data_IF_757215787578
#
_entry.id   IF_757215787578
#
_cell.length_a   1.000
_cell.length_b   1.000
_cell.length_c   1.000
_cell.angle_alpha   90.00
_cell.angle_beta   90.00
_cell.angle_gamma   90.00
#
_symmetry.space_group_name_H-M   'P 1'
#
loop_
_entity.id
_entity.type
_entity.pdbx_description
1 polymer ?
#
# COMPACT_ATOMS: atom_id res chain seq x y z
N UNK A 1 2.21 42.34 27.90
CA UNK A 1 2.00 42.96 26.53
C UNK A 1 2.15 41.76 25.66
N UNK A 2 1.36 41.58 24.52
CA UNK A 2 1.27 40.64 23.55
C UNK A 2 1.76 41.11 22.30
N UNK A 3 2.72 40.75 22.01
CA UNK A 3 3.52 40.85 20.42
C UNK A 3 2.80 39.79 19.76
N UNK A 4 1.97 40.61 18.50
CA UNK A 4 1.11 39.57 17.47
C UNK A 4 2.10 40.35 16.63
N UNK A 5 3.24 39.20 15.37
CA UNK A 5 3.81 38.91 14.55
C UNK A 5 3.03 38.82 13.14
N UNK A 6 2.37 39.57 12.10
CA UNK A 6 1.81 39.07 11.34
C UNK A 6 2.94 38.97 9.95
N UNK A 7 2.99 38.24 9.26
CA UNK A 7 4.06 38.69 8.01
C UNK A 7 3.02 37.57 6.85
N UNK A 8 3.48 37.37 5.53
CA UNK A 8 3.09 37.12 4.43
C UNK A 8 4.37 36.19 4.13
N UNK A 9 3.49 34.95 3.86
CA UNK A 9 4.74 33.34 3.86
C UNK A 9 4.96 33.38 2.40
N UNK A 10 5.72 34.11 1.56
CA UNK A 10 6.14 33.92 0.58
C UNK A 10 6.54 32.50 0.00
N UNK A 11 6.11 31.95 -0.77
CA UNK A 11 7.37 30.56 -0.94
C UNK A 11 7.83 31.00 -1.93
N UNK A 12 9.35 30.48 -1.69
CA UNK A 12 10.80 30.62 -2.30
C UNK A 12 10.26 30.12 -3.76
N UNK A 13 10.49 30.51 -4.64
CA UNK A 13 10.37 29.88 -5.67
C UNK A 13 11.56 28.25 -6.01
N UNK A 14 10.66 27.46 -6.03
CA UNK A 14 12.31 26.41 -6.50
C UNK A 14 12.28 26.18 -8.03
N UNK A 15 13.78 26.02 -7.76
CA UNK A 15 14.29 25.58 -9.50
C UNK A 15 13.75 24.26 -9.82
N UNK A 16 13.46 23.89 -11.24
CA UNK A 16 13.78 22.50 -11.61
C UNK A 16 14.10 21.01 -11.11
N UNK A 17 15.62 21.72 -10.66
CA UNK A 17 16.04 20.68 -9.95
C UNK A 17 15.42 20.36 -8.16
N UNK A 18 15.21 21.18 -7.76
CA UNK A 18 14.51 21.19 -6.48
C UNK A 18 13.10 20.50 -6.43
N UNK A 19 12.48 20.85 -7.75
CA UNK A 19 11.38 20.14 -7.77
C UNK A 19 11.32 18.66 -8.28
N UNK A 20 12.01 18.38 -9.08
CA UNK A 20 12.24 17.43 -9.47
C UNK A 20 13.69 16.45 -9.36
N UNK A 21 14.01 16.33 -7.79
CA UNK A 21 15.08 15.49 -7.34
C UNK A 21 15.42 14.39 -7.88
N UNK A 22 14.55 13.40 -8.17
CA UNK A 22 14.91 11.87 -8.98
C UNK A 22 15.06 12.18 -11.06
N UNK A 23 16.60 12.22 -10.92
CA UNK A 23 17.12 11.46 -12.23
C UNK A 23 16.92 10.33 -12.76
N UNK A 24 15.94 10.10 -13.29
CA UNK A 24 15.46 9.32 -14.30
C UNK A 24 16.75 8.75 -15.57
N UNK A 25 17.24 9.65 -16.35
CA UNK A 25 17.70 9.19 -16.85
C UNK A 25 17.41 9.43 -18.59
N UNK A 26 18.63 10.16 -19.93
CA UNK A 26 17.90 10.05 -20.89
C UNK A 26 17.51 11.82 -20.81
N UNK A 27 17.74 12.57 -19.76
CA UNK A 27 17.22 13.73 -19.29
C UNK A 27 15.58 14.27 -18.64
N UNK A 28 15.10 13.01 -18.47
CA UNK A 28 14.06 13.07 -17.59
C UNK A 28 14.37 13.34 -16.26
N UNK A 29 13.68 14.28 -15.40
CA UNK A 29 13.61 14.11 -14.46
C UNK A 29 12.49 14.02 -13.42
N UNK A 30 11.92 13.72 -12.54
CA UNK A 30 10.97 13.40 -11.96
C UNK A 30 10.62 13.96 -10.75
N UNK A 31 9.34 14.14 -9.91
CA UNK A 31 9.29 14.32 -8.38
C UNK A 31 9.07 13.56 -7.37
N UNK A 32 9.42 12.56 -8.20
CA UNK A 32 9.58 11.49 -6.95
C UNK A 32 9.25 9.97 -7.40
N UNK A 33 9.67 9.05 -6.94
CA UNK A 33 9.54 7.41 -8.00
C UNK A 33 8.35 6.49 -7.06
N UNK A 34 8.09 7.02 -5.87
CA UNK A 34 6.84 6.46 -5.25
C UNK A 34 5.19 7.55 -5.52
N UNK A 35 4.13 6.35 -5.23
CA UNK A 35 2.41 7.13 -5.13
C UNK A 35 2.24 6.41 -4.20
N UNK A 36 1.40 6.73 -3.05
CA UNK A 36 0.27 5.97 -3.03
C UNK A 36 -0.97 6.52 -2.83
N UNK A 37 -1.59 5.66 -3.70
CA UNK A 37 -3.18 5.77 -3.66
C UNK A 37 -3.76 5.68 -2.52
N UNK A 38 -3.63 5.24 -1.39
CA UNK A 38 -4.41 4.59 -0.74
C UNK A 38 -5.35 3.49 -0.60
N UNK A 39 -6.64 3.62 0.09
CA UNK A 39 -7.10 2.46 0.07
C UNK A 39 -8.45 2.57 -1.59
N UNK A 40 -8.11 1.22 -1.99
CA UNK A 40 -8.89 1.19 -3.29
C UNK A 40 -10.11 0.40 -3.12
N UNK A 41 -11.38 0.74 -3.23
CA UNK A 41 -12.49 0.40 -3.49
C UNK A 41 -12.65 -0.37 -4.56
N UNK A 42 -13.07 -1.67 -4.28
CA UNK A 42 -13.28 -3.29 -5.12
C UNK A 42 -14.55 -2.64 -6.32
N UNK A 43 -14.25 -2.69 -7.42
CA UNK A 43 -15.74 -2.39 -8.05
C UNK A 43 -15.33 -0.87 -8.61
N UNK A 44 -14.18 -0.37 -8.57
CA UNK A 44 -13.92 0.93 -8.95
C UNK A 44 -12.86 1.25 -9.17
N UNK A 45 -12.19 2.53 -9.90
CA UNK A 45 -10.85 2.60 -10.66
C UNK A 45 -10.47 4.10 -9.61
N UNK A 46 -9.27 4.05 -9.49
CA UNK A 46 -8.74 5.19 -8.55
C UNK A 46 -6.93 5.21 -8.97
N UNK A 47 -6.63 6.90 -9.02
CA UNK A 47 -5.65 6.86 -9.35
C UNK A 47 -4.93 8.30 -8.78
N UNK A 48 -3.69 7.99 -8.75
CA UNK A 48 -2.56 9.18 -8.27
C UNK A 48 -1.43 9.77 -9.10
N UNK A 49 -0.91 10.68 -9.02
CA UNK A 49 -0.36 11.30 -10.16
C UNK A 49 1.37 11.40 -9.23
N UNK A 50 2.36 11.60 -10.19
CA UNK A 50 3.47 12.16 -10.32
C UNK A 50 3.85 12.90 -11.51
N UNK A 51 4.76 14.26 -10.83
CA UNK A 51 5.26 15.30 -12.22
C UNK A 51 5.99 14.81 -12.36
N UNK A 52 6.64 14.97 -14.41
CA UNK A 52 7.79 15.22 -14.80
C UNK A 52 8.44 16.08 -15.21
N UNK A 53 9.63 16.06 -15.68
CA UNK A 53 10.66 17.41 -16.53
C UNK A 53 11.33 16.67 -17.51
N UNK A 54 11.55 17.69 -18.20
CA UNK A 54 12.65 17.21 -19.27
C UNK A 54 13.56 18.33 -19.32
N UNK A 55 14.56 17.93 -18.71
CA UNK A 55 15.68 18.88 -18.45
C UNK A 55 16.62 18.75 -19.49
N UNK A 56 16.50 18.05 -20.82
CA UNK A 56 17.59 17.38 -22.25
C UNK A 56 16.86 19.00 -22.83
N UNK A 57 18.34 19.14 -23.94
CA UNK A 57 17.75 20.10 -24.81
C UNK A 57 17.16 19.91 -25.70
N UNK A 58 16.63 17.95 -25.90
CA UNK A 58 15.91 17.84 -27.01
C UNK A 58 14.42 17.27 -26.59
N UNK A 59 13.18 17.30 -27.41
CA UNK A 59 12.04 16.36 -27.19
C UNK A 59 12.46 14.48 -26.93
N UNK A 60 11.67 14.17 -26.02
CA UNK A 60 11.80 12.91 -25.67
C UNK A 60 10.29 11.83 -25.80
N UNK A 61 10.59 11.08 -26.21
CA UNK A 61 8.89 10.15 -25.89
C UNK A 61 9.19 9.56 -24.91
N UNK A 62 8.12 9.12 -24.64
CA UNK A 62 7.90 8.11 -22.71
C UNK A 62 6.89 7.13 -23.41
N UNK A 63 7.38 5.96 -22.65
CA UNK A 63 6.94 5.17 -22.64
C UNK A 63 6.76 4.36 -21.26
N UNK A 64 6.17 3.27 -21.26
CA UNK A 64 6.25 2.29 -19.74
C UNK A 64 6.83 0.69 -20.13
N UNK A 65 7.58 -0.29 -19.40
CA UNK A 65 8.12 -1.23 -18.98
C UNK A 65 7.51 -1.76 -17.48
N UNK A 66 6.52 -2.08 -17.43
CA UNK A 66 5.87 -3.14 -16.41
C UNK A 66 6.93 -4.19 -15.67
N UNK A 67 6.95 -4.62 -14.32
CA UNK A 67 7.30 -5.75 -13.88
C UNK A 67 6.56 -6.81 -14.07
N UNK A 68 7.38 -8.03 -14.06
CA UNK A 68 6.70 -9.32 -14.40
C UNK A 68 6.60 -9.81 -13.03
N UNK A 69 5.41 -10.47 -12.55
CA UNK A 69 4.09 -10.19 -13.21
C UNK A 69 3.07 -8.81 -13.26
N UNK A 70 3.05 -8.74 -14.15
CA UNK A 70 1.95 -7.24 -14.12
C UNK A 70 0.88 -7.36 -13.11
N UNK A 71 0.39 -6.03 -12.25
CA UNK A 71 -1.20 -6.62 -11.63
C UNK A 71 -2.02 -6.15 -12.78
N UNK A 72 -3.16 -6.82 -12.38
CA UNK A 72 -4.39 -6.87 -12.91
C UNK A 72 -4.82 -5.10 -13.19
N UNK A 73 -5.42 -4.48 -14.17
CA UNK A 73 -5.99 -3.14 -13.52
C UNK A 73 -4.97 -2.00 -13.24
N UNK A 74 -3.24 -2.77 -13.16
CA UNK A 74 -2.48 -1.37 -12.73
C UNK A 74 -2.32 -0.37 -14.52
N UNK A 75 -2.11 0.69 -14.81
CA UNK A 75 -2.51 1.06 -16.09
C UNK A 75 -1.09 2.57 -15.63
N UNK A 76 -0.33 3.01 -16.53
CA UNK A 76 0.20 4.52 -16.18
C UNK A 76 -0.09 4.90 -17.65
N UNK A 77 -0.30 6.31 -17.49
CA UNK A 77 -0.48 7.13 -18.42
C UNK A 77 -0.32 8.53 -18.34
N UNK A 78 0.56 9.41 -19.53
CA UNK A 78 1.40 10.59 -19.84
C UNK A 78 0.55 11.72 -19.89
N UNK A 79 0.22 12.97 -19.44
CA UNK A 79 -0.36 13.88 -20.13
C UNK A 79 -0.03 13.76 -21.06
N UNK A 80 1.60 13.83 -21.73
CA UNK A 80 2.09 14.02 -23.00
C UNK A 80 2.92 13.00 -23.38
N UNK A 81 2.78 12.04 -24.27
CA UNK A 81 3.68 10.84 -24.52
C UNK A 81 4.84 11.81 -25.63
N UNK A 82 5.17 12.63 -25.35
CA UNK A 82 6.08 13.56 -26.23
C UNK A 82 6.29 14.95 -25.45
N UNK A 83 6.98 14.46 -24.61
CA UNK A 83 7.98 16.21 -24.31
C UNK A 83 8.84 16.89 -24.64
N UNK A 84 8.66 17.95 -24.85
CA UNK A 84 9.42 19.28 -25.33
C UNK A 84 10.52 19.64 -24.43
N UNK A 85 11.61 19.83 -24.99
CA UNK A 85 12.70 20.82 -23.48
C UNK A 85 12.34 21.61 -22.69
N UNK A 86 12.47 21.54 -21.50
CA UNK A 86 12.05 22.35 -20.34
C UNK A 86 10.41 22.18 -20.05
N UNK A 87 10.08 21.09 -20.78
CA UNK A 87 8.71 21.21 -20.58
C UNK A 87 8.12 20.23 -19.08
N UNK A 88 7.28 20.51 -18.41
CA UNK A 88 6.74 19.68 -17.35
C UNK A 88 5.27 18.81 -17.83
N UNK A 89 5.28 17.61 -17.15
CA UNK A 89 4.04 16.53 -17.19
C UNK A 89 3.39 15.68 -16.26
N UNK A 90 2.47 15.47 -16.30
CA UNK A 90 2.00 14.53 -15.20
C UNK A 90 1.94 12.83 -15.92
N UNK A 91 2.58 12.53 -14.71
CA UNK A 91 2.37 10.79 -15.07
C UNK A 91 1.01 10.08 -13.85
N UNK A 92 -0.25 9.60 -14.68
CA UNK A 92 -0.88 9.36 -13.54
C UNK A 92 -0.54 7.80 -13.77
N UNK A 93 -0.96 7.34 -12.22
CA UNK A 93 -0.35 5.95 -12.12
C UNK A 93 -1.98 5.55 -11.79
N UNK A 94 -3.05 4.43 -12.38
CA UNK A 94 -4.49 4.07 -12.30
C UNK A 94 -4.35 2.68 -11.79
N UNK A 95 -4.79 2.32 -10.59
CA UNK A 95 -5.82 0.63 -10.53
C UNK A 95 -7.02 0.91 -10.87
N UNK A 96 -7.23 -0.06 -11.82
CA UNK A 96 -9.21 -0.36 -12.47
C UNK A 96 -9.45 -1.69 -11.51
N UNK A 97 -10.01 -1.77 -10.75
CA UNK A 97 -10.74 -2.90 -9.94
C UNK A 97 -12.15 -3.46 -10.14
N UNK A 98 -12.31 -2.89 -11.38
CA UNK A 98 -13.76 -3.00 -12.15
C UNK A 98 -13.89 -4.32 -12.01
N UNK A 99 -12.75 -5.06 -12.75
CA UNK A 99 -12.78 -6.79 -13.05
C UNK A 99 -12.00 -7.26 -12.59
N UNK A 100 -11.16 -6.24 -11.73
CA UNK A 100 -9.87 -7.18 -11.06
C UNK A 100 -10.54 -8.16 -9.56
N UNK A 101 -10.04 -9.23 -9.09
CA UNK A 101 -10.70 -9.66 -8.13
C UNK A 101 -9.19 -9.66 -7.08
N UNK A 102 -9.07 -8.21 -6.54
CA UNK A 102 -7.62 -8.00 -5.51
C UNK A 102 -8.26 -7.77 -4.68
N UNK A 103 -7.22 -8.25 -3.78
CA UNK A 103 -7.27 -7.75 -2.04
C UNK A 103 -6.09 -7.12 -1.40
N UNK A 104 -6.17 -6.23 -0.64
CA UNK A 104 -4.89 -5.95 0.43
C UNK A 104 -3.77 -5.14 -0.66
N UNK A 105 -2.78 -5.01 -0.07
CA UNK A 105 -1.57 -4.47 -0.57
C UNK A 105 -1.25 -4.69 -2.11
N UNK A 106 -1.64 -3.89 -2.77
CA UNK A 106 -0.87 -3.93 -4.45
C UNK A 106 -0.04 -2.87 -4.60
N UNK A 107 1.47 -3.82 -5.19
CA UNK A 107 2.75 -2.71 -5.33
C UNK A 107 3.16 -2.95 -7.15
N UNK A 108 2.28 -1.82 -8.03
CA UNK A 108 2.78 -2.13 -9.44
C UNK A 108 3.88 -1.47 -9.30
N UNK A 109 4.61 -2.14 -10.22
CA UNK A 109 6.31 -1.68 -10.40
C UNK A 109 6.44 -1.63 -11.49
N UNK A 110 7.31 -0.63 -12.06
CA UNK A 110 7.51 -0.43 -13.61
C UNK A 110 8.69 0.78 -13.45
N UNK A 111 9.10 0.99 -15.23
CA UNK A 111 10.29 1.56 -15.98
C UNK A 111 9.76 2.68 -16.50
N UNK A 112 10.36 3.24 -16.58
CA UNK A 112 10.22 4.63 -17.69
C UNK A 112 10.89 4.54 -18.92
N UNK A 113 10.74 4.76 -20.03
CA UNK A 113 11.57 4.06 -21.82
C UNK A 113 11.63 5.85 -22.20
N UNK A 114 12.55 6.44 -22.24
CA UNK A 114 12.46 7.13 -22.40
C UNK A 114 13.52 7.33 -24.40
N UNK A 115 12.75 7.71 -25.56
CA UNK A 115 13.21 7.09 -27.07
C UNK A 115 13.37 5.80 -26.96
N UNK A 116 12.63 4.86 -26.45
CA UNK A 116 12.53 3.63 -26.54
C UNK A 116 13.78 2.51 -25.93
N UNK A 117 14.57 3.87 -25.12
CA UNK A 117 15.46 3.02 -24.02
C UNK A 117 14.78 2.74 -22.67
N UNK A 118 15.14 1.68 -22.47
CA UNK A 118 14.67 1.48 -20.49
C UNK A 118 15.31 2.24 -19.97
N UNK A 119 14.54 3.00 -18.54
CA UNK A 119 15.58 3.75 -17.71
C UNK A 119 15.72 2.79 -16.62
N UNK A 120 16.84 3.17 -15.66
CA UNK A 120 17.42 2.29 -14.37
C UNK A 120 16.21 2.47 -13.34
N UNK A 121 15.61 3.57 -12.83
CA UNK A 121 14.88 4.32 -11.82
C UNK A 121 13.19 3.16 -11.98
N UNK A 122 13.36 2.55 -10.75
CA UNK A 122 12.58 1.75 -10.58
C UNK A 122 11.15 2.78 -9.89
N UNK A 123 9.65 2.58 -10.57
CA UNK A 123 9.15 3.62 -10.08
C UNK A 123 7.59 2.29 -9.26
N UNK A 124 6.75 3.32 -8.57
CA UNK A 124 5.47 2.04 -8.21
C UNK A 124 5.24 3.02 -7.60
N UNK A 125 4.12 2.41 -7.53
CA UNK A 125 2.40 2.92 -7.50
C UNK A 125 2.23 2.07 -6.07
N UNK A 126 1.55 2.69 -5.04
CA UNK A 126 1.20 1.21 -3.69
C UNK A 126 -0.32 2.08 -3.30
N UNK A 127 -0.91 0.88 -3.19
CA UNK A 127 -2.23 0.89 -2.61
C UNK A 127 -2.95 -0.45 -1.95
N UNK A 128 -3.99 0.14 -0.82
CA UNK A 128 -4.69 -1.04 -0.46
C UNK A 128 -6.33 -1.58 -0.84
N UNK A 129 -6.34 -2.87 -1.41
CA UNK A 129 -7.69 -3.15 -2.25
C UNK A 129 -8.46 -3.81 -1.05
N UNK A 130 -9.55 -2.89 -0.82
CA UNK A 130 -10.52 -3.51 0.44
C UNK A 130 -12.19 -3.08 -0.29
N UNK A 131 -13.38 -3.66 0.41
CA UNK A 131 -14.40 -3.58 0.35
C UNK A 131 -14.68 -2.02 -0.34
N UNK A 132 -15.80 -1.43 -1.00
CA UNK A 132 -16.51 -0.46 -1.09
C UNK A 132 -17.51 0.07 -0.27
N UNK A 133 -17.07 0.70 0.33
CA UNK A 133 -18.26 1.78 1.70
C UNK A 133 -18.50 2.67 1.15
N UNK A 134 -18.53 3.26 -0.06
CA UNK A 134 -19.08 4.83 -0.33
C UNK A 134 -21.03 4.63 0.06
N UNK A 135 -21.19 3.76 -0.34
CA UNK A 135 -22.99 3.07 0.31
C UNK A 135 -23.53 3.04 1.26
N UNK A 136 -22.75 3.44 2.73
CA UNK A 136 -22.70 3.05 4.03
C UNK A 136 -23.35 4.57 4.39
N UNK A 137 -24.39 4.61 5.11
CA UNK A 137 -25.23 5.48 5.81
C UNK A 137 -24.00 5.89 7.09
N UNK A 138 -24.32 6.79 7.36
CA UNK A 138 -23.25 7.60 8.65
C UNK A 138 -23.34 6.42 9.84
N UNK A 139 -24.73 6.12 10.04
CA UNK A 139 -24.19 4.75 11.32
C UNK A 139 -23.86 3.91 10.83
N UNK A 140 -24.24 2.88 9.89
CA UNK A 140 -23.57 2.20 9.49
C UNK A 140 -22.26 1.97 9.55
N UNK A 141 -21.43 3.15 8.86
CA UNK A 141 -20.05 3.93 9.30
C UNK A 141 -19.40 3.86 10.25
N UNK A 142 -20.05 4.19 10.96
CA UNK A 142 -20.05 4.73 12.85
C UNK A 142 -20.34 3.38 13.55
N UNK A 143 -21.34 2.41 13.17
CA UNK A 143 -21.75 1.49 14.23
C UNK A 143 -21.99 0.27 13.87
N UNK A 144 -21.80 0.19 12.41
CA UNK A 144 -22.36 -1.18 11.11
C UNK A 144 -21.43 -2.38 12.04
N UNK A 145 -20.23 -2.19 11.63
CA UNK A 145 -19.43 -2.77 11.94
C UNK A 145 -17.93 -2.79 12.14
N UNK A 146 -17.65 -3.53 13.35
CA UNK A 146 -16.18 -2.85 14.21
C UNK A 146 -15.71 -4.14 14.83
N UNK A 147 -14.29 -4.15 14.23
CA UNK A 147 -13.74 -5.43 14.63
C UNK A 147 -12.44 -4.89 15.91
N UNK A 148 -12.05 -5.92 16.74
CA UNK A 148 -11.59 -5.63 17.92
C UNK A 148 -10.32 -6.55 17.97
N UNK A 149 -9.50 -6.62 18.08
CA UNK A 149 -8.71 -7.56 18.45
C UNK A 149 -7.45 -7.64 19.85
N UNK A 150 -7.57 -8.27 20.20
CA UNK A 150 -6.28 -8.13 21.36
C UNK A 150 -5.41 -8.04 21.71
N UNK A 151 -4.82 -8.32 20.45
CA UNK A 151 -3.21 -7.68 20.08
C UNK A 151 -3.23 -7.76 18.31
N UNK A 152 -2.47 -7.23 18.02
CA UNK A 152 -1.77 -6.98 16.90
C UNK A 152 -0.55 -7.49 16.57
N UNK A 153 -0.01 -7.58 17.70
CA UNK A 153 1.92 -7.65 17.81
C UNK A 153 1.93 -8.57 18.90
N UNK A 154 3.06 -9.74 18.85
CA UNK A 154 3.60 -10.69 19.94
C UNK A 154 5.18 -10.90 19.37
N UNK A 155 5.72 -10.32 20.60
CA UNK A 155 7.10 -11.08 20.42
C UNK A 155 7.25 -12.20 21.90
N UNK A 156 7.95 -13.08 20.95
CA UNK A 156 8.41 -14.35 21.48
C UNK A 156 9.97 -14.08 22.20
N UNK A 157 10.61 -13.79 22.16
CA UNK A 157 11.96 -13.05 22.89
C UNK A 157 12.76 -13.61 22.04
N UNK A 158 13.39 -15.05 22.50
CA UNK A 158 14.67 -15.66 22.11
C UNK A 158 14.17 -16.94 21.15
N UNK A 159 14.25 -17.03 20.02
CA UNK A 159 13.54 -18.32 19.27
C UNK A 159 14.74 -19.05 18.51
N UNK A 160 14.72 -20.47 18.47
CA UNK A 160 16.20 -21.17 18.08
C UNK A 160 15.80 -21.13 16.31
N UNK A 161 16.55 -20.74 15.53
CA UNK A 161 16.68 -21.08 14.35
C UNK A 161 15.90 -22.75 13.86
N UNK A 162 14.99 -22.60 12.81
CA UNK A 162 14.15 -23.47 12.87
C UNK A 162 13.13 -24.23 13.10
N UNK A 163 12.94 -23.53 14.57
CA UNK A 163 11.65 -23.43 15.68
C UNK A 163 10.29 -22.63 15.17
N UNK A 164 9.24 -23.31 15.73
CA UNK A 164 7.93 -22.66 15.38
C UNK A 164 7.73 -21.91 16.56
N UNK A 165 6.83 -20.66 16.91
CA UNK A 165 5.98 -20.00 17.48
C UNK A 165 4.88 -20.12 18.07
N UNK A 166 4.08 -19.95 18.67
CA UNK A 166 2.32 -20.35 17.93
C UNK A 166 1.91 -19.07 19.32
N UNK A 167 0.93 -18.22 18.83
CA UNK A 167 0.64 -17.15 19.49
C UNK A 167 -1.19 -17.37 19.77
N UNK A 168 -2.12 -17.44 20.32
CA UNK A 168 -3.71 -17.19 20.39
C UNK A 168 -3.74 -15.80 20.56
N UNK A 169 -4.61 -15.19 18.99
CA UNK A 169 -5.53 -14.05 19.30
C UNK A 169 -6.45 -14.18 19.25
N UNK A 170 -7.53 -12.97 19.71
CA UNK A 170 -9.12 -13.20 19.56
C UNK A 170 -9.51 -11.64 18.66
N UNK A 171 -10.54 -12.52 17.87
CA UNK A 171 -11.57 -11.08 16.90
C UNK A 171 -12.68 -10.99 17.85
N UNK A 172 -13.16 -10.17 17.96
CA UNK A 172 -14.32 -9.73 18.33
C UNK A 172 -14.86 -8.37 17.79
N UNK A 173 -16.29 -8.87 17.10
CA UNK A 173 -17.45 -8.03 16.68
C UNK A 173 -18.08 -7.59 17.20
N UNK A 174 -17.24 -5.90 17.98
CA UNK A 174 -18.21 -5.14 18.93
C UNK A 174 -19.03 -4.11 17.92
N UNK A 175 -19.25 -4.36 16.50
CA UNK A 175 -20.62 -3.68 15.93
C UNK A 175 -21.79 -4.29 16.11
N UNK A 176 -22.84 -3.74 15.19
CA UNK A 176 -24.13 -4.21 15.35
C UNK A 176 -24.37 -5.30 13.94
N UNK A 177 -23.70 -4.90 12.89
CA UNK A 177 -23.88 -5.81 12.01
C UNK A 177 -22.65 -6.73 11.57
N UNK A 178 -22.65 -8.11 10.73
CA UNK A 178 -21.39 -9.07 10.65
C UNK A 178 -20.74 -8.63 10.38
N UNK A 179 -19.43 -9.04 11.07
CA UNK A 179 -18.25 -8.72 10.24
C UNK A 179 -17.67 -9.97 10.02
N UNK A 180 -17.17 -9.66 8.78
CA UNK A 180 -16.30 -10.58 7.48
C UNK A 180 -15.22 -10.44 7.25
N UNK A 181 -14.16 -11.37 7.23
CA UNK A 181 -12.91 -11.68 6.92
C UNK A 181 -12.71 -11.94 5.49
N UNK A 182 -12.53 -10.61 4.91
CA UNK A 182 -12.60 -10.59 3.26
C UNK A 182 -10.65 -11.25 2.91
N UNK A 183 -9.92 -11.24 3.28
CA UNK A 183 -8.93 -11.98 3.22
C UNK A 183 -8.08 -11.77 4.29
N UNK A 184 -7.31 -13.20 3.94
CA UNK A 184 -6.00 -12.98 4.84
C UNK A 184 -4.73 -13.65 4.06
N UNK A 185 -3.81 -13.04 4.04
CA UNK A 185 -2.41 -12.95 3.45
C UNK A 185 -1.59 -13.36 4.23
N UNK A 186 -0.81 -14.41 5.11
CA UNK A 186 0.40 -14.48 5.84
C UNK A 186 1.44 -14.13 4.79
N UNK A 187 2.95 -13.74 5.51
CA UNK A 187 3.80 -13.93 4.29
C UNK A 187 4.66 -15.17 4.93
N UNK A 188 5.85 -15.60 3.59
CA UNK A 188 6.32 -16.77 4.23
C UNK A 188 6.88 -17.04 5.67
N UNK A 189 6.94 -15.83 6.36
CA UNK A 189 7.30 -16.17 7.73
C UNK A 189 6.60 -17.12 8.72
N UNK A 190 5.39 -16.56 8.59
CA UNK A 190 3.93 -16.47 9.32
C UNK A 190 2.64 -17.25 8.72
N UNK A 191 2.23 -18.29 9.49
CA UNK A 191 0.84 -18.97 9.52
C UNK A 191 -0.16 -18.52 9.85
N UNK A 192 -1.44 -18.43 9.65
CA UNK A 192 -2.59 -18.04 10.59
C UNK A 192 -3.83 -19.21 10.44
N UNK A 193 -4.56 -19.31 11.26
CA UNK A 193 -5.84 -20.45 11.34
C UNK A 193 -6.67 -19.25 10.94
N UNK A 194 -7.09 -18.15 11.35
CA UNK A 194 -8.28 -17.35 10.87
C UNK A 194 -8.24 -17.70 9.07
N UNK A 195 -9.71 -18.02 8.89
CA UNK A 195 -9.76 -18.00 7.20
C UNK A 195 -10.80 -16.89 6.85
N UNK A 196 -10.39 -16.42 5.53
CA UNK A 196 -11.70 -15.81 4.54
C UNK A 196 -12.41 -16.61 4.56
N UNK A 197 -13.72 -15.43 4.20
CA UNK A 197 -14.87 -15.79 4.88
C UNK A 197 -15.38 -16.36 5.65
N UNK A 198 -15.04 -16.13 6.77
CA UNK A 198 -15.15 -16.34 8.43
C UNK A 198 -15.98 -14.94 8.83
N UNK A 199 -16.97 -15.26 9.34
CA UNK A 199 -18.41 -14.76 9.70
C UNK A 199 -18.36 -14.25 11.17
N UNK A 200 -18.57 -13.10 11.75
CA UNK A 200 -18.47 -13.24 12.76
C UNK A 200 -20.15 -12.24 13.39
N UNK A 201 -20.88 -12.68 14.32
CA UNK A 201 -22.19 -11.77 14.97
C UNK A 201 -21.89 -11.15 15.60
N UNK A 202 -22.65 -10.01 15.72
CA UNK A 202 -22.70 -9.09 16.72
C UNK A 202 -22.14 -9.45 18.09
N UNK A 203 -21.60 -8.78 18.94
CA UNK A 203 -20.76 -9.29 19.85
C UNK A 203 -19.84 -10.99 20.22
N UNK A 204 -19.79 -11.50 19.13
CA UNK A 204 -19.36 -12.87 18.98
C UNK A 204 -17.82 -12.27 18.61
N UNK A 205 -17.18 -13.59 18.76
CA UNK A 205 -16.01 -13.69 18.94
C UNK A 205 -15.24 -15.02 18.36
N UNK A 206 -14.08 -14.74 17.63
CA UNK A 206 -13.66 -15.62 17.00
C UNK A 206 -11.90 -15.92 17.77
N UNK A 207 -10.97 -16.86 18.25
CA UNK A 207 -9.86 -17.13 18.49
C UNK A 207 -9.45 -17.71 17.73
N UNK A 208 -8.19 -17.86 17.19
CA UNK A 208 -7.30 -17.87 16.08
C UNK A 208 -5.84 -17.91 16.37
N UNK A 209 -5.22 -18.56 15.93
CA UNK A 209 -3.82 -18.94 15.98
C UNK A 209 -2.69 -18.21 14.82
N UNK A 210 -1.93 -17.37 15.68
CA UNK A 210 -0.58 -16.95 14.90
C UNK A 210 0.99 -17.73 14.92
N UNK A 211 1.28 -18.17 14.11
CA UNK A 211 2.43 -19.00 14.51
C UNK A 211 3.62 -18.63 13.22
N UNK A 212 5.03 -18.35 14.02
CA UNK A 212 5.92 -17.25 13.33
C UNK A 212 6.90 -18.55 13.05
N UNK A 213 7.67 -18.88 12.00
CA UNK A 213 7.87 -20.00 11.25
C UNK A 213 9.67 -19.24 11.25
N UNK A 214 10.83 -19.92 11.79
CA UNK A 214 12.42 -19.14 11.58
C UNK A 214 13.04 -19.83 11.14
N UNK A 215 12.54 -21.17 10.07
CA UNK A 215 12.77 -21.98 9.17
C UNK A 215 13.90 -21.19 8.21
N UNK A 216 14.91 -21.36 7.99
CA UNK A 216 16.05 -20.33 7.23
C UNK A 216 16.83 -19.11 7.47
N UNK A 217 16.03 -18.88 8.90
CA UNK A 217 16.32 -17.46 9.39
C UNK A 217 17.51 -17.20 9.60
N UNK A 218 18.33 -15.86 9.95
CA UNK A 218 19.73 -16.42 10.04
C UNK A 218 19.77 -15.65 11.82
N UNK A 219 20.19 -15.66 12.42
CA UNK A 219 20.89 -15.23 13.65
C UNK A 219 20.67 -13.34 13.87
N UNK A 220 19.37 -12.86 14.94
CA UNK A 220 19.14 -11.93 15.15
C UNK A 220 17.33 -11.57 15.44
N UNK A 221 16.79 -10.36 14.68
CA UNK A 221 15.71 -10.41 14.84
C UNK A 221 14.95 -10.48 13.60
N UNK A 222 13.79 -10.99 13.93
CA UNK A 222 13.06 -12.40 13.00
C UNK A 222 11.29 -11.52 13.07
N UNK A 223 10.93 -11.61 12.14
CA UNK A 223 9.20 -10.86 11.60
C UNK A 223 8.60 -11.91 10.79
N UNK A 224 7.39 -12.39 10.99
CA UNK A 224 6.08 -12.50 10.01
C UNK A 224 5.64 -11.99 10.54
N UNK A 225 4.60 -11.53 9.40
CA UNK A 225 3.37 -10.72 9.25
C UNK A 225 2.53 -11.47 8.61
N UNK A 226 0.80 -11.01 8.64
CA UNK A 226 -0.21 -11.44 8.26
C UNK A 226 -0.93 -9.89 8.03
N UNK A 227 -1.48 -10.04 6.87
CA UNK A 227 -2.49 -8.58 6.30
C UNK A 227 -3.71 -9.02 6.77
N UNK A 228 -4.73 -8.77 6.74
CA UNK A 228 -6.02 -9.62 7.18
C UNK A 228 -6.99 -8.23 7.20
N UNK A 229 -7.76 -8.26 5.62
CA UNK A 229 -8.80 -7.59 5.51
C UNK A 229 -10.07 -7.95 5.75
N UNK A 230 -10.68 -6.83 6.40
CA UNK A 230 -12.11 -6.69 6.92
C UNK A 230 -13.01 -6.04 6.69
N UNK A 231 -14.30 -6.17 6.81
CA UNK A 231 -15.83 -5.12 6.09
C UNK A 231 -16.11 -4.57 6.92
N UNK A 232 -14.93 -3.66 8.36
CA UNK A 232 -14.90 -2.79 8.84
C UNK A 232 -14.25 -1.62 8.16
N UNK A 233 -14.65 -0.76 7.89
CA UNK A 233 -14.71 0.50 6.90
C UNK A 233 -14.05 1.63 7.80
N UNK A 234 -14.22 1.57 9.32
CA UNK A 234 -13.15 2.20 9.73
C UNK A 234 -11.58 1.98 10.00
N UNK A 235 -11.56 0.82 9.71
CA UNK A 235 -10.45 0.10 9.87
C UNK A 235 -9.89 -1.33 9.18
N UNK A 236 -10.43 -1.05 7.38
CA UNK A 236 -10.43 -1.88 6.57
C UNK A 236 -9.11 -3.24 6.29
N UNK A 237 -8.09 -2.80 6.92
CA UNK A 237 -7.06 -3.15 6.66
C UNK A 237 -6.28 -3.60 8.51
N UNK A 238 -6.25 -4.71 8.77
CA UNK A 238 -5.18 -5.12 9.72
C UNK A 238 -3.91 -5.70 10.02
N UNK A 239 -3.22 -5.35 10.34
CA UNK A 239 -1.71 -6.01 9.98
C UNK A 239 -1.21 -7.17 11.58
N UNK A 240 -1.39 -7.98 11.72
CA UNK A 240 -0.89 -9.04 12.56
C UNK A 240 1.21 -9.03 12.78
N UNK A 241 1.31 -9.15 13.17
CA UNK A 241 3.19 -9.14 13.78
C UNK A 241 3.52 -10.00 14.62
N UNK A 242 4.01 -11.16 14.42
CA UNK A 242 5.04 -11.91 15.28
C UNK A 242 6.57 -11.60 15.12
N UNK A 243 6.96 -11.83 16.22
CA UNK A 243 8.40 -11.19 16.03
C UNK A 243 9.42 -11.87 17.20
N UNK A 244 10.24 -12.32 16.75
CA UNK A 244 11.39 -13.08 17.87
C UNK A 244 13.02 -12.58 17.47
N UNK A 245 13.95 -13.07 18.10
CA UNK A 245 15.05 -13.15 18.19
C UNK A 245 16.21 -14.20 18.01
N UNK A 246 16.41 -14.30 16.87
CA UNK A 246 16.59 -16.00 16.43
C UNK A 246 18.15 -16.20 16.90
N UNK A 247 18.37 -16.74 17.66
CA UNK A 247 19.93 -17.37 18.30
C UNK A 247 20.04 -18.75 17.64
#
# INVERSE_FOLDING_TARGET
>A
MKLIIRGNVIATPRTPQQEFPVEVGGGLMASRTTVGVGYLARGTSQAGTLEYYNDSKNSVTLGVEYESPAIPGFSVSFSSPVLQPGARGVMTLTYDLRSADLWGRLTGGFYLTVNGRKMPVRFTATGIAVEDFSNLTPEQFNQGVRADFTAQYYHFGDVRAGEEKTKNFTVTNTGRLPLIVRYVHPDEHMSVTLKQGTVIRPGGSVTFSGTLRTEGARPGRFMGTTVIILNDPQRPMRELRLTGNVI
#
